data_IF_953600325374
#
_entry.id   IF_953600325374
#
_cell.length_a   1.000
_cell.length_b   1.000
_cell.length_c   1.000
_cell.angle_alpha   90.00
_cell.angle_beta   90.00
_cell.angle_gamma   90.00
#
_symmetry.space_group_name_H-M   'P 1'
#
loop_
_entity.id
_entity.type
_entity.pdbx_description
1 polymer ?
#
# COMPACT_ATOMS: atom_id res chain seq x y z
N UNK A 1 -7.59 1.43 9.76
CA UNK A 1 -6.33 0.69 9.15
C UNK A 1 -6.93 0.00 8.08
N UNK A 2 -6.29 0.16 6.79
CA UNK A 2 -6.94 -0.15 5.64
C UNK A 2 -6.61 -1.56 5.09
N UNK A 3 -7.57 -2.72 5.24
CA UNK A 3 -7.71 -4.03 4.83
C UNK A 3 -7.57 -3.78 3.02
N UNK A 4 -6.26 -5.05 2.89
CA UNK A 4 -6.13 -5.40 1.50
C UNK A 4 -6.07 -6.71 1.41
N UNK A 5 -7.43 -7.29 1.55
CA UNK A 5 -7.05 -8.75 1.78
C UNK A 5 -8.42 -9.29 0.95
N UNK A 6 -7.75 -10.40 0.27
CA UNK A 6 -9.19 -11.15 -0.62
C UNK A 6 -9.47 -11.98 0.64
N UNK A 7 -11.34 -12.15 0.68
CA UNK A 7 -11.71 -13.15 1.74
C UNK A 7 -11.43 -14.30 0.87
N UNK A 8 -11.48 -16.00 0.85
CA UNK A 8 -11.48 -17.02 0.19
C UNK A 8 -13.21 -17.72 0.53
N UNK A 9 -13.39 -18.28 -0.21
CA UNK A 9 -14.33 -19.43 -0.72
C UNK A 9 -13.33 -19.93 -0.73
N UNK A 10 -13.71 -20.73 -0.64
CA UNK A 10 -13.17 -22.43 -0.88
C UNK A 10 -13.68 -23.58 -1.74
N UNK A 11 -13.75 -23.48 -3.29
CA UNK A 11 -13.96 -24.80 -3.79
C UNK A 11 -13.33 -25.36 -4.39
N UNK A 12 -12.75 -26.41 -3.59
CA UNK A 12 -11.96 -27.55 -4.27
C UNK A 12 -12.80 -28.78 -5.64
N UNK A 13 -12.35 -28.08 -6.78
CA UNK A 13 -13.04 -28.97 -7.61
C UNK A 13 -11.32 -30.05 -8.47
N UNK A 14 -11.47 -31.06 -8.11
CA UNK A 14 -10.32 -32.18 -8.49
C UNK A 14 -10.58 -32.34 -9.54
N UNK A 15 -9.66 -32.43 -10.86
CA UNK A 15 -9.58 -33.23 -12.22
C UNK A 15 -9.02 -32.81 -12.97
N UNK A 16 -7.69 -33.48 -12.92
CA UNK A 16 -6.93 -33.54 -14.40
C UNK A 16 -5.92 -32.80 -14.83
N UNK A 17 -4.39 -32.96 -14.92
CA UNK A 17 -3.49 -32.63 -15.59
C UNK A 17 -3.38 -33.14 -16.76
N UNK A 18 -3.43 -31.96 -17.72
CA UNK A 18 -2.53 -32.18 -19.25
C UNK A 18 -0.97 -31.79 -19.34
N UNK A 19 -0.02 -32.08 -19.33
CA UNK A 19 1.57 -32.11 -20.25
C UNK A 19 1.81 -31.50 -21.24
N UNK A 20 2.58 -30.55 -21.41
CA UNK A 20 2.98 -30.16 -22.94
C UNK A 20 3.83 -29.40 -22.38
N UNK A 21 5.02 -29.12 -23.56
CA UNK A 21 6.15 -28.84 -23.28
C UNK A 21 6.76 -27.47 -23.91
N UNK A 22 7.99 -26.76 -23.13
CA UNK A 22 8.51 -25.47 -23.68
C UNK A 22 8.93 -25.42 -25.18
N UNK A 23 8.87 -24.45 -25.40
CA UNK A 23 9.80 -23.57 -26.48
C UNK A 23 10.20 -21.89 -26.80
N UNK A 24 11.87 -22.12 -26.43
CA UNK A 24 12.03 -20.95 -26.12
C UNK A 24 12.07 -19.96 -27.62
N UNK A 25 12.22 -18.92 -27.58
CA UNK A 25 12.71 -18.16 -28.70
C UNK A 25 12.49 -15.91 -28.53
N UNK A 26 13.86 -15.81 -28.91
CA UNK A 26 14.48 -14.70 -27.96
C UNK A 26 14.30 -13.85 -29.60
N UNK A 27 15.34 -12.75 -28.72
CA UNK A 27 15.08 -11.56 -30.26
C UNK A 27 14.06 -10.19 -29.94
N UNK A 28 14.29 -8.93 -29.45
CA UNK A 28 15.46 -8.34 -29.60
C UNK A 28 15.40 -6.98 -30.54
N UNK A 29 14.58 -6.04 -30.95
CA UNK A 29 14.86 -4.89 -31.25
C UNK A 29 14.29 -3.68 -30.70
N UNK A 30 15.19 -2.65 -30.67
CA UNK A 30 15.50 -1.21 -30.34
C UNK A 30 15.03 -0.15 -31.21
N UNK A 31 14.61 0.72 -30.69
CA UNK A 31 14.23 2.05 -31.28
C UNK A 31 13.27 3.15 -31.36
N UNK A 32 13.67 4.22 -31.03
CA UNK A 32 13.25 5.56 -30.79
C UNK A 32 12.15 6.30 -31.84
N UNK A 33 10.95 7.19 -31.73
CA UNK A 33 11.09 8.41 -31.48
C UNK A 33 9.84 9.28 -31.45
N UNK A 34 9.49 10.20 -30.62
CA UNK A 34 9.01 11.62 -30.51
C UNK A 34 7.94 12.04 -31.54
N UNK A 35 6.69 12.30 -31.24
CA UNK A 35 5.94 13.96 -31.45
C UNK A 35 4.74 14.04 -31.26
N UNK A 36 4.25 15.11 -30.66
CA UNK A 36 3.48 15.64 -29.53
C UNK A 36 2.46 16.11 -30.71
N UNK A 37 1.24 16.43 -29.20
CA UNK A 37 -0.06 16.33 -29.94
C UNK A 37 -0.96 16.87 -28.54
N UNK A 38 -1.24 17.57 -27.89
CA UNK A 38 -2.22 17.72 -27.10
C UNK A 38 -3.58 17.14 -27.36
N UNK A 39 -3.84 16.18 -26.49
CA UNK A 39 -5.69 15.50 -26.61
C UNK A 39 -6.24 15.46 -25.31
N UNK A 40 -7.16 15.75 -25.06
CA UNK A 40 -8.34 15.10 -23.80
C UNK A 40 -7.77 14.28 -22.65
N UNK A 41 -7.66 14.69 -21.59
CA UNK A 41 -6.81 13.94 -20.68
C UNK A 41 -7.98 12.41 -20.06
N UNK A 42 -8.42 11.56 -21.12
CA UNK A 42 -8.97 10.75 -20.91
C UNK A 42 -8.26 8.98 -21.08
N UNK A 43 -7.38 9.20 -21.86
CA UNK A 43 -6.04 7.78 -21.59
C UNK A 43 -4.91 8.28 -21.51
N UNK A 44 -5.09 7.85 -19.88
CA UNK A 44 -3.65 7.93 -19.43
C UNK A 44 -2.46 7.03 -19.57
N UNK A 45 -1.48 7.07 -20.28
CA UNK A 45 -0.66 5.92 -20.42
C UNK A 45 -0.39 4.47 -19.72
N UNK A 46 -0.74 3.88 -20.66
CA UNK A 46 -0.91 2.47 -20.09
C UNK A 46 0.64 2.17 -20.87
N UNK A 47 1.44 1.34 -20.39
CA UNK A 47 2.64 0.81 -20.95
C UNK A 47 2.12 -0.28 -22.06
N UNK A 48 2.01 -0.10 -23.22
CA UNK A 48 1.46 -0.99 -24.18
C UNK A 48 2.63 -2.44 -24.22
N UNK A 49 1.92 -3.36 -23.75
CA UNK A 49 2.96 -4.79 -24.29
C UNK A 49 1.79 -4.85 -25.48
N UNK A 50 2.31 -5.38 -26.50
CA UNK A 50 1.79 -5.32 -27.72
C UNK A 50 1.38 -7.32 -28.20
N UNK A 51 -0.13 -6.83 -28.23
CA UNK A 51 -0.61 -8.08 -28.99
C UNK A 51 -1.66 -7.51 -29.49
N UNK A 52 -1.42 -7.65 -31.24
CA UNK A 52 -2.68 -7.57 -32.02
C UNK A 52 -3.52 -8.26 -31.77
N UNK A 53 -4.99 -8.82 -31.72
CA UNK A 53 -6.22 -9.34 -31.62
C UNK A 53 -7.27 -8.39 -32.76
N UNK A 54 -7.50 -9.00 -33.88
CA UNK A 54 -8.73 -9.05 -34.93
C UNK A 54 -10.20 -8.46 -35.09
N UNK A 55 -10.34 -8.42 -33.59
CA UNK A 55 -11.62 -7.94 -33.23
C UNK A 55 -11.93 -6.62 -33.53
N UNK A 56 -13.15 -5.73 -34.17
CA UNK A 56 -13.19 -4.47 -34.17
C UNK A 56 -13.79 -4.46 -32.73
N UNK A 57 -12.52 -3.58 -31.97
CA UNK A 57 -13.16 -2.87 -30.38
C UNK A 57 -14.35 -1.85 -30.82
N UNK A 58 -15.32 -2.15 -29.33
CA UNK A 58 -16.45 -1.93 -29.34
C UNK A 58 -16.46 -0.77 -29.06
N UNK A 59 -17.58 0.52 -29.91
CA UNK A 59 -17.37 1.53 -30.26
C UNK A 59 -18.75 2.38 -29.20
N UNK A 60 -18.19 3.24 -28.46
CA UNK A 60 -19.75 4.29 -27.97
C UNK A 60 -20.87 3.84 -28.63
N UNK A 61 -21.01 4.60 -30.00
CA UNK A 61 -22.04 4.22 -30.43
C UNK A 61 -22.98 3.09 -30.99
N UNK A 62 -22.17 2.36 -30.90
CA UNK A 62 -22.93 0.64 -31.04
C UNK A 62 -23.21 0.50 -29.97
N UNK A 63 -22.85 0.33 -28.42
CA UNK A 63 -23.20 0.41 -26.85
C UNK A 63 -24.31 1.14 -26.56
N UNK A 64 -24.46 2.50 -27.46
CA UNK A 64 -25.93 3.30 -26.95
C UNK A 64 -26.82 2.98 -27.63
N UNK A 65 -26.66 2.59 -29.17
CA UNK A 65 -27.85 1.63 -29.68
C UNK A 65 -28.06 0.29 -29.02
N UNK A 66 -27.45 -0.43 -28.88
CA UNK A 66 -27.53 -1.50 -28.27
C UNK A 66 -28.23 -1.92 -26.69
N UNK A 67 -27.54 -1.15 -25.69
CA UNK A 67 -27.57 -0.85 -24.64
C UNK A 67 -28.15 0.27 -23.76
N UNK A 68 -28.48 1.29 -24.77
CA UNK A 68 -28.92 2.40 -24.26
C UNK A 68 -30.43 2.21 -23.28
N UNK A 69 -31.35 1.35 -23.91
CA UNK A 69 -32.25 1.11 -22.63
C UNK A 69 -31.87 0.89 -21.51
N UNK A 70 -30.59 0.00 -21.09
CA UNK A 70 -30.24 -0.20 -19.80
C UNK A 70 -29.56 0.48 -19.32
N UNK A 71 -28.74 1.70 -19.70
CA UNK A 71 -28.01 2.77 -19.11
C UNK A 71 -28.95 3.90 -18.60
N UNK A 72 -28.23 4.29 -17.50
CA UNK A 72 -28.86 5.87 -16.92
C UNK A 72 -28.46 6.85 -18.17
N UNK A 73 -29.65 7.88 -17.49
CA UNK A 73 -29.26 9.00 -18.50
C UNK A 73 -27.77 10.12 -18.34
N UNK A 74 -27.16 9.69 -16.83
CA UNK A 74 -25.95 9.72 -16.86
C UNK A 74 -25.15 9.63 -17.54
N UNK A 75 -24.96 8.11 -17.72
CA UNK A 75 -24.13 6.95 -18.55
C UNK A 75 -24.34 7.04 -19.92
N UNK A 76 -25.90 7.25 -20.63
CA UNK A 76 -25.95 7.65 -22.20
C UNK A 76 -24.45 9.24 -22.52
N UNK A 77 -24.61 9.82 -21.56
CA UNK A 77 -23.88 10.79 -21.85
C UNK A 77 -22.36 10.31 -21.23
N UNK A 78 -21.94 9.76 -20.35
CA UNK A 78 -20.94 9.51 -19.97
C UNK A 78 -20.06 8.52 -21.07
N UNK A 79 -20.47 7.61 -21.51
CA UNK A 79 -19.99 6.60 -22.53
C UNK A 79 -19.52 6.98 -23.56
N UNK A 80 -19.79 7.96 -23.74
CA UNK A 80 -19.52 9.32 -25.29
C UNK A 80 -18.21 9.51 -25.08
N UNK A 81 -17.62 9.44 -23.59
CA UNK A 81 -16.54 10.27 -23.81
C UNK A 81 -15.16 9.04 -23.29
N UNK A 82 -15.72 8.04 -24.13
CA UNK A 82 -14.93 6.69 -23.84
C UNK A 82 -14.22 6.27 -25.66
N UNK A 83 -13.25 5.61 -25.77
CA UNK A 83 -13.00 5.21 -26.89
C UNK A 83 -13.73 4.29 -27.26
N UNK A 84 -13.14 3.31 -26.35
CA UNK A 84 -13.82 2.31 -26.37
C UNK A 84 -14.53 1.49 -25.46
N UNK A 85 -15.38 0.45 -25.55
CA UNK A 85 -16.23 -0.36 -24.58
C UNK A 85 -16.07 -1.37 -24.65
N UNK A 86 -15.36 -1.83 -23.25
CA UNK A 86 -15.11 -3.26 -23.62
C UNK A 86 -16.10 -4.09 -22.71
N UNK A 87 -17.22 -3.78 -21.26
CA UNK A 87 -18.14 -3.98 -20.52
C UNK A 87 -18.50 -2.92 -19.96
N UNK A 88 -19.83 -3.53 -19.71
CA UNK A 88 -21.14 -2.18 -19.52
C UNK A 88 -21.72 -2.77 -17.96
N UNK A 89 -21.12 -3.13 -16.99
CA UNK A 89 -21.71 -4.31 -16.17
C UNK A 89 -22.75 -5.51 -16.71
N UNK A 90 -22.71 -6.31 -15.31
CA UNK A 90 -24.10 -7.02 -15.64
C UNK A 90 -25.34 -6.64 -15.62
N UNK A 91 -26.36 -7.39 -16.25
CA UNK A 91 -27.54 -7.10 -16.20
C UNK A 91 -28.40 -6.62 -14.77
N UNK A 92 -27.90 -7.27 -13.78
CA UNK A 92 -28.25 -7.47 -12.72
C UNK A 92 -27.53 -5.89 -11.92
N UNK A 93 -26.38 -6.12 -12.17
CA UNK A 93 -25.99 -4.76 -11.65
C UNK A 93 -26.24 -3.31 -12.34
N UNK A 94 -26.19 -3.39 -13.63
CA UNK A 94 -26.51 -2.10 -14.47
C UNK A 94 -28.55 -1.76 -14.01
N UNK A 95 -29.06 -2.81 -13.18
CA UNK A 95 -30.43 -2.55 -12.68
C UNK A 95 -30.49 -2.07 -11.45
N UNK A 96 -29.36 -2.99 -10.47
CA UNK A 96 -29.24 -2.13 -9.25
C UNK A 96 -28.50 -0.92 -9.07
N UNK A 97 -27.58 -0.91 -10.01
CA UNK A 97 -26.88 1.15 -10.30
C UNK A 97 -28.05 1.71 -10.90
N UNK A 98 -29.33 1.48 -11.72
CA UNK A 98 -29.96 2.24 -12.41
C UNK A 98 -31.01 2.45 -11.01
N UNK A 99 -31.41 2.14 -10.40
CA UNK A 99 -32.22 1.95 -8.60
C UNK A 99 -31.35 2.88 -7.89
N UNK A 100 -29.78 2.80 -7.59
CA UNK A 100 -29.38 3.21 -6.89
C UNK A 100 -28.63 5.34 -7.26
N UNK A 101 -28.64 4.96 -8.59
CA UNK A 101 -28.49 6.21 -9.18
C UNK A 101 -29.63 7.40 -9.62
N UNK A 102 -29.77 8.01 -8.90
CA UNK A 102 -31.22 9.05 -9.26
C UNK A 102 -31.04 9.30 -10.79
N UNK A 103 -31.87 8.95 -12.00
CA UNK A 103 -31.82 9.58 -12.87
C UNK A 103 -32.48 11.38 -13.00
N UNK A 104 -31.30 12.22 -12.77
CA UNK A 104 -31.58 13.40 -13.04
C UNK A 104 -32.60 14.09 -12.15
N UNK A 105 -32.76 14.66 -10.67
CA UNK A 105 -33.06 16.09 -10.31
C UNK A 105 -34.12 16.13 -11.08
N UNK A 106 -35.61 15.81 -10.99
CA UNK A 106 -36.90 16.38 -11.61
C UNK A 106 -37.27 18.01 -10.49
N UNK A 107 -36.51 17.88 -9.38
CA UNK A 107 -36.38 19.30 -8.51
C UNK A 107 -35.39 20.38 -9.32
N UNK A 108 -35.95 21.56 -9.54
CA UNK A 108 -34.96 22.63 -10.08
C UNK A 108 -34.85 23.37 -8.63
N UNK A 109 -33.89 23.69 -8.05
CA UNK A 109 -33.93 25.08 -7.01
C UNK A 109 -33.55 26.52 -7.93
N UNK A 110 -34.55 27.83 -7.73
CA UNK A 110 -33.81 28.61 -7.94
C UNK A 110 -32.72 29.01 -7.10
N UNK A 111 -31.41 29.89 -7.64
CA UNK A 111 -30.61 30.24 -7.32
C UNK A 111 -30.14 31.28 -8.16
N UNK A 112 -30.44 32.31 -7.77
CA UNK A 112 -29.92 33.87 -8.26
C UNK A 112 -30.60 33.43 -9.42
N UNK A 113 -32.01 33.49 -10.22
CA UNK A 113 -32.97 33.47 -11.32
C UNK A 113 -31.97 32.82 -12.22
N UNK A 114 -31.48 31.39 -11.88
CA UNK A 114 -30.92 30.37 -13.11
C UNK A 114 -31.41 29.46 -12.37
N UNK A 115 -32.25 28.17 -13.45
CA UNK A 115 -32.60 26.79 -12.96
C UNK A 115 -31.14 25.73 -13.00
N UNK A 116 -31.55 25.87 -11.63
CA UNK A 116 -29.63 24.50 -11.40
C UNK A 116 -30.59 23.16 -10.63
N UNK A 117 -30.02 22.29 -11.63
CA UNK A 117 -30.63 21.01 -11.57
C UNK A 117 -30.15 20.93 -10.08
N UNK A 118 -30.93 20.41 -9.34
CA UNK A 118 -30.66 20.23 -7.76
C UNK A 118 -30.57 18.56 -7.91
N UNK A 119 -29.30 17.87 -8.41
CA UNK A 119 -28.91 16.54 -7.69
C UNK A 119 -28.61 16.69 -6.22
N UNK A 120 -29.73 15.85 -5.56
CA UNK A 120 -29.38 15.78 -4.01
C UNK A 120 -28.54 15.26 -3.53
N UNK A 121 -28.00 14.42 -4.42
CA UNK A 121 -26.99 13.58 -3.48
C UNK A 121 -25.46 14.02 -4.06
N UNK A 122 -24.54 13.34 -3.33
CA UNK A 122 -22.70 14.19 -3.80
C UNK A 122 -22.79 12.65 -5.18
N UNK A 123 -22.32 13.28 -5.88
CA UNK A 123 -21.80 12.67 -7.17
C UNK A 123 -23.14 11.86 -7.95
N UNK A 124 -24.30 12.52 -7.99
CA UNK A 124 -25.10 12.01 -8.53
C UNK A 124 -25.67 10.34 -8.03
N UNK A 125 -25.10 10.13 -7.04
CA UNK A 125 -25.49 8.98 -5.94
C UNK A 125 -24.38 7.89 -5.93
N UNK A 126 -23.51 8.48 -7.01
CA UNK A 126 -21.88 7.45 -6.64
C UNK A 126 -21.36 7.45 -5.68
N UNK A 127 -21.11 9.14 -4.67
CA UNK A 127 -20.40 8.87 -3.56
C UNK A 127 -21.18 8.47 -2.63
N UNK A 128 -20.53 7.77 -1.35
CA UNK A 128 -21.62 8.00 -0.35
C UNK A 128 -21.30 9.11 1.05
N UNK A 129 -21.91 9.24 1.50
CA UNK A 129 -21.55 10.34 2.68
C UNK A 129 -20.38 11.13 2.96
N UNK A 130 -19.51 9.78 3.51
CA UNK A 130 -17.90 10.05 3.79
C UNK A 130 -17.17 9.72 2.07
N UNK A 131 -17.81 10.07 1.08
CA UNK A 131 -17.20 10.88 -0.35
C UNK A 131 -16.23 9.73 -0.79
N UNK A 132 -16.63 8.20 -0.24
CA UNK A 132 -16.00 6.88 -0.88
C UNK A 132 -17.14 6.61 -2.23
N UNK A 133 -16.36 5.88 -3.49
CA UNK A 133 -17.45 5.63 -4.29
C UNK A 133 -18.14 4.07 -3.96
N UNK A 134 -19.13 4.28 -4.25
CA UNK A 134 -20.25 3.03 -4.35
C UNK A 134 -20.10 2.24 -5.06
N UNK A 135 -19.35 1.14 -4.62
CA UNK A 135 -19.15 0.17 -5.29
C UNK A 135 -20.29 -0.53 -5.31
N UNK A 136 -20.55 -1.54 -6.64
CA UNK A 136 -21.53 -2.10 -6.88
C UNK A 136 -21.04 -3.80 -7.49
N UNK A 137 -21.14 -4.79 -6.77
CA UNK A 137 -20.78 -5.67 -7.70
C UNK A 137 -21.08 -6.19 -8.95
N UNK A 138 -19.84 -6.75 -9.54
CA UNK A 138 -20.08 -7.16 -10.92
C UNK A 138 -20.40 -5.93 -11.86
N UNK A 139 -20.45 -4.42 -11.45
CA UNK A 139 -20.52 -3.27 -12.09
C UNK A 139 -19.18 -2.56 -12.51
N UNK A 140 -19.49 -1.74 -13.78
CA UNK A 140 -18.39 -1.32 -14.63
C UNK A 140 -17.62 -0.24 -13.92
N UNK A 141 -16.29 0.11 -14.22
CA UNK A 141 -15.46 1.57 -14.26
C UNK A 141 -14.61 1.56 -15.03
N UNK A 142 -14.97 2.86 -16.01
CA UNK A 142 -14.18 3.40 -17.51
C UNK A 142 -14.70 2.28 -18.31
N UNK A 143 -16.01 1.62 -18.27
CA UNK A 143 -16.38 0.83 -19.21
C UNK A 143 -15.37 -0.16 -19.84
N UNK A 144 -14.78 -0.82 -18.80
CA UNK A 144 -13.41 -1.90 -18.86
C UNK A 144 -13.41 -2.55 -17.61
N UNK A 145 -13.05 -2.55 -16.99
CA UNK A 145 -13.04 -2.87 -15.75
C UNK A 145 -14.22 -3.35 -14.38
N UNK A 146 -14.31 -5.10 -14.32
CA UNK A 146 -15.65 -5.15 -13.82
C UNK A 146 -15.59 -5.50 -12.21
N UNK A 147 -16.14 -4.86 -11.53
CA UNK A 147 -15.79 -5.05 -9.99
C UNK A 147 -15.91 -6.41 -9.24
N UNK A 148 -15.00 -7.56 -9.30
CA UNK A 148 -15.30 -8.74 -8.48
C UNK A 148 -15.95 -8.47 -6.94
N UNK A 149 -14.73 -8.46 -6.38
CA UNK A 149 -14.86 -8.05 -4.66
C UNK A 149 -14.07 -7.04 -4.22
N UNK A 150 -15.12 -6.22 -2.96
CA UNK A 150 -14.09 -5.20 -2.58
C UNK A 150 -13.01 -5.73 -1.48
N UNK A 151 -11.98 -5.71 -1.54
CA UNK A 151 -11.10 -6.31 -1.14
C UNK A 151 -10.36 -5.56 0.54
N UNK A 152 -10.66 -3.87 0.43
CA UNK A 152 -9.70 -3.46 1.43
C UNK A 152 -11.08 -1.97 1.61
N UNK A 153 -10.98 -1.30 2.96
CA UNK A 153 -12.03 -0.03 2.93
C UNK A 153 -10.95 0.60 4.10
N UNK A 154 -10.42 1.84 4.35
CA UNK A 154 -9.60 2.42 5.15
C UNK A 154 -9.82 4.01 4.72
N UNK A 155 -8.70 4.81 5.19
CA UNK A 155 -8.98 6.13 5.68
C UNK A 155 -8.25 6.98 4.33
N UNK A 156 -7.54 6.42 3.01
CA UNK A 156 -7.01 6.22 2.23
C UNK A 156 -8.12 5.77 0.71
N UNK A 157 -9.53 5.02 1.10
CA UNK A 157 -10.01 5.09 -0.03
C UNK A 157 -10.23 3.90 0.16
N UNK A 158 -10.85 3.13 -1.20
CA UNK A 158 -11.40 1.56 -1.16
C UNK A 158 -10.14 0.87 -2.13
N UNK A 159 -10.31 -0.24 -2.33
CA UNK A 159 -9.75 -1.07 -2.86
C UNK A 159 -10.57 -2.62 -3.30
N UNK A 160 -10.84 -2.77 -4.46
CA UNK A 160 -11.36 -3.75 -4.97
C UNK A 160 -10.52 -4.89 -6.21
N UNK A 161 -10.88 -5.97 -5.39
CA UNK A 161 -10.55 -6.74 -6.63
C UNK A 161 -11.15 -6.52 -8.46
N UNK A 162 -10.59 -6.29 -9.70
CA UNK A 162 -11.04 -5.99 -10.50
C UNK A 162 -10.80 -7.14 -11.72
N UNK A 163 -11.75 -7.59 -12.75
CA UNK A 163 -11.25 -8.00 -13.91
C UNK A 163 -11.39 -6.99 -15.08
N UNK A 164 -9.96 -6.77 -15.66
CA UNK A 164 -9.96 -6.33 -16.53
C UNK A 164 -10.32 -7.02 -18.19
N UNK A 165 -11.39 -6.71 -18.79
CA UNK A 165 -12.10 -7.25 -19.77
C UNK A 165 -11.31 -6.92 -21.42
N UNK A 166 -10.22 -5.78 -21.12
CA UNK A 166 -9.17 -5.56 -22.72
C UNK A 166 -7.83 -7.21 -22.45
N UNK A 167 -7.77 -6.90 -21.29
CA UNK A 167 -6.38 -7.74 -21.56
C UNK A 167 -6.88 -9.07 -20.77
N UNK A 168 -7.78 -9.10 -20.48
CA UNK A 168 -8.51 -10.44 -19.72
C UNK A 168 -7.60 -11.05 -18.42
N UNK A 169 -7.07 -10.44 -17.88
CA UNK A 169 -6.43 -10.40 -15.95
C UNK A 169 -6.89 -9.78 -14.86
N UNK A 170 -6.78 -10.31 -13.97
CA UNK A 170 -7.38 -9.74 -12.71
C UNK A 170 -6.25 -8.85 -11.81
N UNK A 171 -6.95 -7.68 -11.53
CA UNK A 171 -6.36 -6.66 -11.22
C UNK A 171 -6.87 -6.49 -9.67
N UNK A 172 -5.62 -5.34 -8.98
CA UNK A 172 -5.97 -4.58 -7.53
C UNK A 172 -6.34 -3.16 -8.59
N UNK A 173 -7.64 -2.55 -8.01
CA UNK A 173 -7.83 -1.17 -8.16
C UNK A 173 -8.31 -0.41 -6.88
N UNK A 174 -7.59 0.67 -6.16
CA UNK A 174 -7.85 1.55 -5.55
C UNK A 174 -7.98 2.56 -5.99
N UNK A 175 -9.42 3.18 -5.55
CA UNK A 175 -10.22 4.37 -5.58
C UNK A 175 -10.01 5.07 -4.48
N UNK A 176 -9.16 6.38 -4.63
CA UNK A 176 -9.39 7.89 -4.02
C UNK A 176 -10.44 8.09 -3.73
N UNK A 177 -10.85 8.45 -2.26
CA UNK A 177 -11.59 9.11 -2.03
C UNK A 177 -12.16 10.73 -2.44
N UNK A 178 -13.17 11.16 -3.02
CA UNK A 178 -13.51 12.25 -3.70
C UNK A 178 -13.42 13.89 -3.32
N UNK A 179 -13.21 13.53 -1.70
CA UNK A 179 -12.70 14.95 -0.76
C UNK A 179 -11.27 15.58 -1.19
N UNK A 180 -11.37 16.94 -0.72
CA UNK A 180 -10.02 17.49 -1.44
C UNK A 180 -9.16 17.29 -0.18
N UNK A 181 -9.08 16.86 1.05
CA UNK A 181 -8.37 16.59 1.74
C UNK A 181 -7.43 15.26 0.97
N UNK A 182 -7.92 14.67 0.39
CA UNK A 182 -7.14 13.74 -0.04
C UNK A 182 -6.12 13.99 -1.53
N UNK A 183 -6.32 15.21 -2.07
CA UNK A 183 -5.79 15.67 -3.39
C UNK A 183 -4.50 15.36 -3.28
N UNK A 184 -3.88 16.29 -1.76
CA UNK A 184 -1.88 15.80 -2.02
C UNK A 184 -1.62 14.59 -1.37
N UNK A 185 -2.27 13.70 -1.11
CA UNK A 185 -1.89 12.00 -0.99
C UNK A 185 -1.96 11.63 -2.15
N UNK A 186 -3.13 11.86 -2.85
CA UNK A 186 -3.15 11.29 -4.22
C UNK A 186 -1.67 11.61 -5.11
N UNK A 187 -1.56 12.96 -5.33
CA UNK A 187 -0.53 13.72 -5.68
C UNK A 187 0.80 12.73 -5.13
N UNK A 188 0.99 12.68 -3.95
CA UNK A 188 2.05 11.96 -3.57
C UNK A 188 2.42 10.72 -4.10
N UNK A 189 1.02 10.16 -3.77
CA UNK A 189 1.65 8.77 -4.22
C UNK A 189 1.62 8.51 -6.25
N UNK A 190 1.13 8.93 -6.85
CA UNK A 190 1.00 9.01 -8.06
C UNK A 190 2.48 9.53 -8.38
N UNK A 191 3.00 10.47 -7.90
CA UNK A 191 4.31 10.36 -8.36
C UNK A 191 5.47 9.71 -7.85
N UNK A 192 5.17 9.33 -6.38
CA UNK A 192 6.02 8.00 -6.17
C UNK A 192 5.78 6.59 -7.04
N UNK A 193 4.84 6.12 -7.13
CA UNK A 193 4.66 5.53 -8.15
C UNK A 193 5.31 5.40 -9.71
N UNK A 194 5.28 6.44 -9.80
CA UNK A 194 5.80 7.19 -11.38
C UNK A 194 7.16 6.84 -11.36
N UNK A 195 7.89 7.41 -10.63
CA UNK A 195 9.19 7.59 -10.32
C UNK A 195 9.88 6.26 -9.65
N UNK A 196 8.95 5.33 -9.03
CA UNK A 196 9.67 3.74 -8.97
C UNK A 196 9.33 3.00 -9.71
N UNK A 197 7.93 3.11 -10.94
CA UNK A 197 8.31 2.40 -12.44
C UNK A 197 9.29 3.15 -13.25
N UNK A 198 9.88 4.78 -13.40
CA UNK A 198 10.72 4.38 -14.35
C UNK A 198 12.02 4.44 -13.82
N UNK A 199 12.28 4.00 -12.68
CA UNK A 199 13.66 3.37 -12.24
C UNK A 199 13.87 2.17 -12.75
N UNK A 200 12.81 0.93 -12.55
CA UNK A 200 12.61 -0.53 -12.54
C UNK A 200 12.80 -1.06 -14.02
N UNK A 201 13.10 0.12 -14.53
CA UNK A 201 13.12 -0.62 -16.20
C UNK A 201 14.14 -1.62 -16.42
N UNK A 202 15.05 -2.08 -15.96
CA UNK A 202 15.55 -3.59 -15.86
C UNK A 202 14.97 -4.77 -15.25
N UNK A 203 14.02 -4.41 -15.05
CA UNK A 203 13.00 -5.97 -14.03
C UNK A 203 14.00 -6.34 -13.14
N UNK A 204 14.45 -5.77 -12.36
CA UNK A 204 15.30 -6.26 -11.09
C UNK A 204 13.20 -6.70 -9.93
N UNK A 205 14.09 -7.25 -9.24
CA UNK A 205 12.85 -7.78 -8.19
C UNK A 205 13.06 -6.93 -6.97
N UNK A 206 12.18 -5.66 -6.92
CA UNK A 206 12.10 -4.60 -6.02
C UNK A 206 11.82 -4.69 -4.93
N UNK A 207 10.94 -5.79 -4.56
CA UNK A 207 9.71 -6.15 -3.66
C UNK A 207 8.85 -4.60 -3.68
N UNK A 208 8.65 -3.86 -4.85
CA UNK A 208 7.38 -3.31 -4.35
C UNK A 208 6.66 -3.57 -5.67
N UNK A 209 5.24 -2.88 -5.07
CA UNK A 209 4.23 -3.60 -5.70
C UNK A 209 4.12 -2.91 -7.12
N UNK A 210 3.62 -3.69 -8.37
CA UNK A 210 3.66 -3.41 -9.72
C UNK A 210 2.76 -2.35 -9.85
N UNK A 211 3.11 -1.02 -10.18
CA UNK A 211 1.93 -0.28 -10.87
C UNK A 211 1.49 0.01 -12.29
N UNK A 212 0.70 -0.37 -12.69
CA UNK A 212 0.22 -1.11 -14.28
C UNK A 212 -0.65 0.76 -14.38
N UNK A 213 -0.80 1.71 -13.34
CA UNK A 213 -1.41 2.91 -14.33
C UNK A 213 -2.52 3.28 -13.16
N UNK A 214 -3.06 4.59 -13.88
CA UNK A 214 -4.27 5.21 -12.89
C UNK A 214 -5.31 5.73 -13.79
N UNK A 215 -6.39 6.13 -13.87
CA UNK A 215 -7.31 7.07 -14.20
C UNK A 215 -8.32 7.64 -13.34
N UNK A 216 -8.64 8.73 -14.20
CA UNK A 216 -10.23 9.48 -13.53
C UNK A 216 -11.22 8.55 -13.76
N UNK A 217 -11.95 8.48 -12.74
CA UNK A 217 -13.72 7.73 -12.81
C UNK A 217 -14.63 8.38 -12.38
N UNK A 218 -15.55 9.05 -12.73
CA UNK A 218 -16.71 9.88 -12.24
C UNK A 218 -16.13 10.05 -10.59
N UNK A 219 -14.94 11.37 -10.82
CA UNK A 219 -14.49 11.91 -10.04
C UNK A 219 -13.74 11.84 -8.77
N UNK A 220 -13.34 10.32 -9.13
CA UNK A 220 -12.43 9.39 -8.29
C UNK A 220 -11.01 8.89 -9.21
N UNK A 221 -9.80 9.60 -9.08
CA UNK A 221 -8.98 8.99 -8.61
C UNK A 221 -8.73 6.97 -8.51
N UNK A 222 -8.63 6.41 -9.71
CA UNK A 222 -8.03 4.50 -9.66
C UNK A 222 -6.85 4.47 -9.99
N UNK A 223 -6.28 4.30 -9.33
CA UNK A 223 -4.63 3.44 -9.56
C UNK A 223 -4.92 1.91 -9.84
N UNK A 224 -4.10 1.12 -10.82
CA UNK A 224 -4.30 -0.08 -10.62
C UNK A 224 -2.83 -0.87 -10.71
N UNK A 225 -2.83 -1.77 -9.89
CA UNK A 225 -1.68 -2.91 -9.51
C UNK A 225 -1.77 -4.37 -9.51
N UNK A 226 -1.10 -4.90 -9.17
CA UNK A 226 -0.77 -6.67 -9.49
C UNK A 226 -1.78 -7.02 -8.43
N UNK A 227 -2.35 -8.02 -8.48
CA UNK A 227 -3.50 -8.44 -7.16
C UNK A 227 -1.91 -9.13 -6.44
N UNK A 228 -2.64 -8.90 -5.23
CA UNK A 228 -1.85 -9.67 -3.71
C UNK A 228 -2.78 -10.55 -2.91
N UNK A 229 -2.29 -11.28 -2.01
CA UNK A 229 -2.91 -12.21 -1.44
C UNK A 229 -3.75 -11.61 0.36
N UNK A 230 -2.73 -11.30 1.23
CA UNK A 230 -3.04 -11.01 2.13
C UNK A 230 -1.51 -10.15 2.91
N UNK A 231 -1.77 -8.77 3.61
CA UNK A 231 -0.91 -8.04 4.12
C UNK A 231 -0.19 -9.02 5.63
N UNK A 232 1.12 -8.22 6.00
CA UNK A 232 1.47 -9.71 7.47
C UNK A 232 0.72 -9.27 8.03
N UNK A 233 0.11 -7.64 8.59
CA UNK A 233 -0.71 -7.76 9.88
C UNK A 233 -2.17 -9.12 9.79
N UNK A 234 -2.66 -9.18 9.07
CA UNK A 234 -3.52 -10.18 8.46
C UNK A 234 -2.96 -11.56 8.81
N UNK A 235 -1.81 -11.92 8.43
CA UNK A 235 -1.25 -12.92 8.22
C UNK A 235 -0.63 -13.41 9.87
N UNK A 236 -0.55 -12.46 10.52
CA UNK A 236 0.02 -12.44 11.96
C UNK A 236 -1.56 -12.97 12.68
N UNK A 237 -2.58 -12.52 12.48
CA UNK A 237 -3.96 -12.40 12.82
C UNK A 237 -4.56 -13.93 12.52
N UNK A 238 -4.24 -14.34 11.22
CA UNK A 238 -4.95 -15.45 10.73
C UNK A 238 -3.82 -16.37 11.34
N UNK A 239 -2.92 -16.52 11.84
CA UNK A 239 -2.43 -17.56 12.50
C UNK A 239 -2.27 -16.75 14.28
N UNK A 240 -3.32 -16.66 14.41
CA UNK A 240 -3.53 -16.16 15.98
C UNK A 240 -2.31 -15.75 16.83
N UNK A 241 -1.63 -14.71 16.00
CA UNK A 241 -0.53 -13.48 16.46
C UNK A 241 0.57 -14.56 17.25
N UNK A 242 0.85 -16.46 16.57
CA UNK A 242 1.58 -16.69 17.10
C UNK A 242 3.20 -16.07 16.06
N UNK A 243 4.45 -16.64 16.91
CA UNK A 243 5.62 -16.27 15.85
C UNK A 243 5.67 -17.22 14.80
N UNK A 244 6.26 -16.07 13.65
CA UNK A 244 6.59 -16.54 12.61
C UNK A 244 7.63 -17.21 12.75
N UNK A 245 8.10 -18.18 11.51
CA UNK A 245 9.49 -18.91 11.76
C UNK A 245 10.51 -17.74 11.35
N UNK A 246 11.86 -18.47 12.12
CA UNK A 246 12.80 -17.70 11.67
C UNK A 246 13.11 -17.42 10.03
N UNK A 247 13.54 -19.02 9.45
CA UNK A 247 13.68 -18.58 8.29
C UNK A 247 12.85 -17.86 7.11
N UNK A 248 11.33 -17.61 7.39
CA UNK A 248 10.03 -16.54 7.04
C UNK A 248 10.62 -15.37 7.21
N UNK A 249 10.68 -14.87 8.60
CA UNK A 249 11.29 -13.63 8.84
C UNK A 249 12.61 -13.14 8.05
N UNK A 250 13.36 -13.85 8.03
CA UNK A 250 14.62 -14.04 7.41
C UNK A 250 14.58 -13.19 6.06
N UNK A 251 13.75 -13.99 5.46
CA UNK A 251 13.14 -14.26 3.84
C UNK A 251 12.34 -12.75 3.56
N UNK A 252 11.44 -12.16 4.49
CA UNK A 252 10.91 -11.42 4.55
C UNK A 252 11.84 -10.43 4.41
N UNK A 253 12.74 -10.42 5.95
CA UNK A 253 13.71 -9.22 6.04
C UNK A 253 14.51 -8.57 4.71
N UNK A 254 14.81 -10.08 4.09
CA UNK A 254 15.82 -9.53 2.80
C UNK A 254 15.15 -8.91 2.13
N UNK A 255 13.77 -9.84 1.78
CA UNK A 255 12.54 -8.47 1.14
C UNK A 255 12.67 -6.73 1.07
N UNK A 256 11.96 -7.24 2.10
CA UNK A 256 11.84 -5.46 2.75
C UNK A 256 13.35 -5.07 3.07
N UNK A 257 14.68 -4.90 3.03
CA UNK A 257 15.63 -4.42 3.13
C UNK A 257 16.21 -3.95 1.56
N UNK A 258 15.43 -4.83 0.42
CA UNK A 258 15.82 -4.75 -1.13
C UNK A 258 14.62 -3.68 -1.45
N UNK A 259 13.74 -3.82 -1.13
CA UNK A 259 12.59 -2.65 -1.38
C UNK A 259 13.38 -1.17 -0.65
N UNK A 260 13.15 -1.13 0.33
CA UNK A 260 14.48 0.17 1.20
C UNK A 260 15.48 0.52 0.47
N UNK A 261 16.52 -0.41 -0.42
CA UNK A 261 17.46 0.50 -1.05
C UNK A 261 16.89 0.39 -2.40
N UNK A 262 15.92 -0.23 -2.81
CA UNK A 262 15.48 0.87 -3.59
C UNK A 262 14.69 1.95 -3.72
N UNK A 263 13.93 1.84 -2.57
CA UNK A 263 13.30 3.50 -2.04
C UNK A 263 14.00 4.49 -2.42
N UNK A 264 15.55 4.13 -1.50
CA UNK A 264 16.63 5.45 -1.60
C UNK A 264 17.07 5.65 -2.17
N UNK A 265 17.46 4.68 -4.06
CA UNK A 265 18.17 4.88 -5.31
C UNK A 265 16.95 5.70 -5.61
N UNK A 266 15.88 5.65 -5.32
CA UNK A 266 14.49 6.50 -5.67
C UNK A 266 14.47 7.83 -5.23
N UNK A 267 15.06 8.50 -4.12
CA UNK A 267 14.91 9.40 -3.20
C UNK A 267 13.75 9.42 -2.55
N UNK A 268 12.95 8.42 -2.30
CA UNK A 268 12.09 8.33 -1.78
C UNK A 268 11.79 7.85 -0.18
N UNK A 269 11.02 8.42 0.85
CA UNK A 269 11.15 7.70 2.73
C UNK A 269 9.37 7.23 2.04
N UNK A 270 9.17 6.09 2.75
CA UNK A 270 7.54 5.34 2.66
C UNK A 270 7.02 6.33 3.91
N UNK A 271 7.91 6.52 4.67
CA UNK A 271 7.02 7.12 5.95
C UNK A 271 5.72 6.57 6.71
N UNK A 272 5.28 5.33 5.64
CA UNK A 272 4.37 5.01 7.08
C UNK A 272 4.35 3.33 6.95
N UNK A 273 5.61 2.49 6.70
CA UNK A 273 5.89 1.35 6.76
C UNK A 273 5.52 0.46 7.86
N UNK A 274 4.94 -0.58 7.96
CA UNK A 274 4.15 -1.25 8.89
C UNK A 274 3.66 -2.72 8.34
N UNK A 275 3.23 -3.69 8.86
CA UNK A 275 2.74 -5.04 8.31
C UNK A 275 1.24 -5.00 7.46
N UNK A 276 0.73 -3.95 8.17
CA UNK A 276 -0.67 -3.77 7.15
C UNK A 276 0.11 -2.85 5.62
N UNK A 277 0.82 -2.32 5.54
CA UNK A 277 1.47 -2.42 3.87
C UNK A 277 2.41 -2.90 3.57
N UNK A 278 2.60 -4.06 3.75
CA UNK A 278 3.19 -5.14 3.51
C UNK A 278 2.29 -6.24 2.75
N UNK A 279 2.64 -6.74 1.71
CA UNK A 279 1.49 -7.70 0.95
C UNK A 279 2.34 -8.70 0.44
N UNK A 280 1.70 -9.95 0.81
CA UNK A 280 2.13 -11.63 0.76
C UNK A 280 1.26 -11.48 -0.90
N UNK A 281 1.93 -11.98 -1.72
CA UNK A 281 1.88 -12.05 -3.00
C UNK A 281 1.25 -13.47 -3.53
N UNK A 282 1.61 -14.17 -2.45
CA UNK A 282 0.61 -15.78 -2.95
C UNK A 282 0.59 -16.36 -1.61
N UNK A 283 -0.28 -17.14 -1.30
CA UNK A 283 -0.43 -18.69 -0.37
C UNK A 283 0.79 -19.68 -0.35
N UNK A 284 1.59 -19.24 -1.29
CA UNK A 284 2.45 -20.70 -1.33
C UNK A 284 3.84 -20.35 -1.29
N UNK A 285 4.41 -19.16 -2.07
CA UNK A 285 5.66 -18.76 -1.24
C UNK A 285 5.55 -17.56 -0.25
N UNK A 286 6.68 -16.61 -0.01
CA UNK A 286 7.43 -16.09 0.86
C UNK A 286 7.22 -14.49 0.26
N UNK A 287 6.65 -14.50 -0.58
CA UNK A 287 6.88 -13.36 -1.67
C UNK A 287 6.31 -11.79 -1.24
N UNK A 288 7.00 -10.79 -0.79
CA UNK A 288 5.94 -9.78 -0.77
C UNK A 288 6.21 -8.66 -1.28
N UNK A 289 5.47 -7.61 -1.46
CA UNK A 289 5.46 -6.08 -1.90
C UNK A 289 5.09 -4.79 -1.11
N UNK A 290 6.50 -4.10 -0.77
CA UNK A 290 5.85 -3.04 -0.31
C UNK A 290 4.55 -2.13 -0.94
N UNK A 291 3.30 -1.63 -0.52
CA UNK A 291 2.21 -1.14 -0.67
C UNK A 291 2.15 0.33 -0.32
N UNK A 292 1.27 1.43 -0.58
CA UNK A 292 0.54 2.35 0.03
C UNK A 292 1.65 3.36 -0.31
N UNK A 293 2.38 4.37 -0.98
CA UNK A 293 3.10 5.28 -0.90
C UNK A 293 2.25 6.26 -0.84
N UNK A 294 1.11 6.61 -0.26
CA UNK A 294 0.24 7.95 0.45
C UNK A 294 0.66 9.25 1.07
N UNK A 295 1.85 8.20 1.91
CA UNK A 295 2.19 9.10 3.03
C UNK A 295 3.77 9.59 2.50
N UNK A 296 4.14 8.90 1.37
CA UNK A 296 5.89 9.37 0.96
C UNK A 296 6.70 10.65 1.15
N UNK A 297 7.63 10.81 1.81
CA UNK A 297 8.36 12.22 1.44
C UNK A 297 10.06 11.41 0.00
N UNK A 298 10.07 13.08 -0.38
CA UNK A 298 10.68 12.95 -1.12
C UNK A 298 12.75 13.79 -0.50
N UNK A 299 13.65 13.14 -0.79
CA UNK A 299 14.63 13.69 -0.04
C UNK A 299 15.33 15.02 -0.62
N UNK A 300 14.92 15.39 -1.73
CA UNK A 300 14.85 16.48 -2.46
C UNK A 300 13.44 17.62 -1.27
N UNK A 301 12.60 17.54 -0.87
CA UNK A 301 11.71 17.46 -0.53
C UNK A 301 11.23 17.73 0.57
N UNK A 302 12.03 17.14 1.77
CA UNK A 302 11.55 16.88 2.96
C UNK A 302 10.25 18.18 3.82
N UNK A 303 9.63 17.46 4.32
CA UNK A 303 8.86 18.39 5.48
C UNK A 303 9.74 18.22 6.48
N UNK A 304 9.28 19.60 7.27
CA UNK A 304 10.15 20.37 8.80
C UNK A 304 9.34 19.28 9.48
N UNK A 305 10.80 19.49 10.49
CA UNK A 305 10.41 18.97 12.10
C UNK A 305 9.27 19.08 12.70
N UNK A 306 9.24 18.29 13.57
CA UNK A 306 7.54 18.02 13.99
C UNK A 306 6.90 17.77 13.38
N UNK A 307 6.52 17.31 11.74
CA UNK A 307 5.83 16.89 11.11
C UNK A 307 5.25 15.57 11.46
N UNK A 308 3.88 14.86 11.83
CA UNK A 308 3.42 13.65 11.73
C UNK A 308 3.34 12.85 11.02
N UNK A 309 4.18 12.09 11.47
CA UNK A 309 4.77 10.70 10.03
C UNK A 309 4.45 9.99 11.03
N UNK A 310 4.54 8.52 10.24
CA UNK A 310 4.40 6.60 10.35
C UNK A 310 3.34 6.61 11.37
N UNK A 311 2.41 5.43 11.22
CA UNK A 311 2.13 5.00 12.41
C UNK A 311 2.65 4.72 13.34
N UNK A 312 1.85 5.04 14.63
CA UNK A 312 3.19 5.28 15.96
C UNK A 312 4.07 4.05 16.64
N UNK A 313 3.09 2.44 16.09
CA UNK A 313 4.13 1.92 16.80
C UNK A 313 5.25 1.50 15.86
N UNK A 314 5.30 2.49 14.85
CA UNK A 314 6.43 1.91 13.77
C UNK A 314 6.82 2.79 13.71
N UNK A 315 6.59 4.23 14.50
CA UNK A 315 7.11 5.75 14.75
C UNK A 315 8.50 5.64 15.01
N UNK A 316 9.78 6.45 14.35
CA UNK A 316 10.91 7.00 14.58
C UNK A 316 11.13 7.90 16.16
N UNK A 317 12.23 7.24 16.69
CA UNK A 317 12.35 8.62 17.96
C UNK A 317 12.29 9.65 17.19
N UNK A 318 13.45 10.56 16.37
CA UNK A 318 13.72 11.42 16.12
C UNK A 318 12.65 12.29 15.47
N UNK A 319 10.88 11.65 14.75
CA UNK A 319 9.83 12.35 14.86
C UNK A 319 8.72 12.41 16.04
N UNK A 320 9.23 11.56 16.94
CA UNK A 320 8.46 12.12 18.16
C UNK A 320 9.03 13.17 18.87
N UNK A 321 10.62 13.45 18.57
CA UNK A 321 11.52 13.91 19.37
C UNK A 321 11.35 15.48 18.66
N UNK A 322 10.46 15.57 17.77
CA UNK A 322 10.81 16.70 16.66
C UNK A 322 12.28 17.00 16.30
N UNK A 323 13.03 15.91 15.65
CA UNK A 323 14.55 15.93 14.72
C UNK A 323 14.29 16.11 13.51
N UNK A 324 15.26 16.66 12.61
CA UNK A 324 15.29 16.46 11.63
C UNK A 324 15.57 14.85 11.29
N UNK A 325 14.93 14.24 10.20
CA UNK A 325 14.78 12.96 10.17
C UNK A 325 15.34 12.70 8.16
N UNK A 326 15.50 11.20 7.74
CA UNK A 326 15.81 10.84 6.89
C UNK A 326 15.22 9.52 6.85
N UNK A 327 15.65 8.97 5.47
CA UNK A 327 15.43 7.47 5.25
C UNK A 327 15.83 6.69 6.58
N UNK A 328 16.62 6.75 7.63
CA UNK A 328 16.59 6.34 8.82
C UNK A 328 15.08 5.73 9.47
N UNK A 329 14.41 6.66 9.54
CA UNK A 329 13.19 6.79 9.93
C UNK A 329 12.19 5.00 9.45
N UNK A 330 12.48 4.84 8.42
CA UNK A 330 11.69 3.21 7.83
C UNK A 330 12.80 2.56 8.35
N UNK A 331 14.09 2.83 8.37
CA UNK A 331 14.78 1.91 9.40
C UNK A 331 14.28 1.20 10.66
N UNK A 332 14.14 2.15 11.01
CA UNK A 332 13.15 2.01 12.28
C UNK A 332 12.33 1.35 12.82
N UNK A 333 11.50 1.67 11.51
CA UNK A 333 9.97 1.11 11.31
C UNK A 333 10.02 -0.65 10.55
N UNK A 334 11.06 -0.72 10.02
CA UNK A 334 11.67 -2.64 9.58
C UNK A 334 12.48 -2.60 11.12
N UNK A 335 13.43 -2.52 11.74
CA UNK A 335 13.13 -2.97 13.21
C UNK A 335 11.80 -3.25 13.62
N UNK A 336 10.93 -2.27 13.74
CA UNK A 336 9.68 -2.96 14.60
C UNK A 336 9.09 -3.84 14.36
N UNK A 337 8.83 -4.04 12.86
CA UNK A 337 8.22 -4.69 12.23
C UNK A 337 8.64 -6.22 11.76
N UNK A 338 10.04 -6.39 12.00
CA UNK A 338 10.79 -7.52 11.94
C UNK A 338 10.65 -8.34 13.74
N UNK A 339 10.63 -7.29 14.65
CA UNK A 339 10.73 -7.90 16.42
C UNK A 339 9.07 -7.69 15.94
N UNK A 340 8.26 -7.63 15.87
CA UNK A 340 6.82 -7.75 15.78
C UNK A 340 6.44 -9.55 15.04
N UNK A 341 7.18 -9.83 13.81
CA UNK A 341 7.01 -10.85 13.82
C UNK A 341 7.46 -12.13 14.08
N UNK A 342 8.28 -11.51 15.14
CA UNK A 342 9.71 -12.59 15.71
C UNK A 342 8.65 -13.01 16.72
N UNK A 343 7.88 -11.70 17.67
CA UNK A 343 7.50 -12.19 18.98
C UNK A 343 5.60 -11.99 19.04
N UNK A 344 5.13 -12.09 17.83
CA UNK A 344 3.50 -11.98 17.52
C UNK A 344 3.01 -10.74 18.15
N UNK A 345 3.36 -9.77 18.68
CA UNK A 345 3.16 -8.53 18.95
C UNK A 345 4.02 -7.24 18.85
N UNK A 346 3.37 -6.09 18.50
CA UNK A 346 3.88 -5.29 18.51
C UNK A 346 4.43 -4.18 19.43
N UNK A 347 6.05 -4.57 19.24
CA UNK A 347 7.55 -4.04 19.76
C UNK A 347 7.30 -2.93 21.24
N UNK A 348 6.74 -1.76 20.19
CA UNK A 348 6.18 -0.66 21.13
C UNK A 348 4.93 0.18 20.74
N UNK A 349 3.79 -0.98 21.27
CA UNK A 349 2.22 -0.63 21.62
C UNK A 349 1.81 0.68 22.40
N UNK A 350 2.27 2.16 21.74
CA UNK A 350 2.17 3.34 22.97
C UNK A 350 0.73 3.57 22.58
N UNK A 351 0.31 3.85 23.74
CA UNK A 351 -1.34 4.79 23.58
C UNK A 351 -1.07 6.16 23.15
N UNK A 352 -0.02 6.60 23.21
CA UNK A 352 0.60 8.32 22.57
C UNK A 352 1.92 8.68 22.45
N UNK A 353 2.03 9.94 21.96
CA UNK A 353 3.90 10.05 21.88
C UNK A 353 4.64 9.69 23.11
N UNK A 354 4.27 10.12 24.51
CA UNK A 354 4.63 10.08 25.41
C UNK A 354 5.29 8.90 25.97
N UNK A 355 3.77 7.29 26.15
CA UNK A 355 3.82 6.42 26.09
C UNK A 355 4.76 5.73 25.49
N UNK A 356 5.02 6.10 23.94
CA UNK A 356 5.86 5.22 22.82
C UNK A 356 6.89 5.93 23.36
N UNK A 357 7.40 6.49 23.39
CA UNK A 357 8.85 6.87 23.85
C UNK A 357 9.16 6.70 25.00
N UNK A 358 8.24 6.68 25.93
CA UNK A 358 8.56 5.32 27.69
C UNK A 358 8.92 4.23 27.35
N UNK A 359 8.20 3.62 26.32
CA UNK A 359 8.33 1.88 26.21
C UNK A 359 9.51 1.91 25.30
N UNK A 360 9.85 2.80 23.98
CA UNK A 360 11.57 2.43 23.59
C UNK A 360 12.52 2.91 24.70
N UNK A 361 12.49 3.48 25.96
CA UNK A 361 13.46 3.53 26.50
C UNK A 361 13.43 2.68 28.06
N UNK A 362 12.35 1.67 27.96
CA UNK A 362 11.92 0.82 28.63
C UNK A 362 13.20 -0.62 28.35
N UNK A 363 13.34 -0.72 26.83
CA UNK A 363 13.48 -1.49 25.84
C UNK A 363 14.73 -1.48 25.60
N UNK A 364 15.14 -0.28 25.07
CA UNK A 364 16.28 0.24 24.77
C UNK A 364 17.40 1.05 25.59
N UNK A 365 17.13 1.28 26.47
CA UNK A 365 17.70 1.91 27.47
C UNK A 365 17.25 3.34 27.27
N UNK A 366 18.10 4.24 28.03
CA UNK A 366 17.87 5.54 28.06
C UNK A 366 18.14 6.35 26.76
N UNK A 367 17.81 7.80 26.51
CA UNK A 367 17.58 8.44 25.09
C UNK A 367 19.15 8.86 25.50
N UNK A 368 20.12 8.62 24.53
CA UNK A 368 21.24 9.60 25.14
C UNK A 368 21.12 10.84 24.77
N UNK A 369 22.07 11.86 25.68
CA UNK A 369 22.24 13.02 26.02
C UNK A 369 22.23 13.91 24.69
N UNK A 370 22.99 13.79 23.78
CA UNK A 370 23.65 14.04 22.74
C UNK A 370 22.11 14.39 21.60
N UNK A 371 20.85 13.61 21.79
CA UNK A 371 19.85 13.35 20.79
C UNK A 371 18.75 14.08 21.74
N UNK A 372 18.93 14.11 23.11
CA UNK A 372 17.87 14.36 24.13
C UNK A 372 18.16 16.14 23.79
N UNK A 373 19.38 16.73 23.62
CA UNK A 373 19.31 18.11 24.21
C UNK A 373 19.28 18.76 22.71
N UNK A 374 19.00 18.47 22.04
CA UNK A 374 18.58 18.95 20.61
C UNK A 374 17.30 19.08 20.26
N UNK A 375 16.52 18.09 20.97
CA UNK A 375 14.74 17.98 20.94
C UNK A 375 14.23 19.18 21.39
N UNK A 376 13.40 20.03 20.56
CA UNK A 376 12.66 20.84 20.79
C UNK A 376 11.75 20.55 22.20
N UNK A 377 11.21 18.90 22.03
CA UNK A 377 10.12 18.78 23.06
C UNK A 377 10.68 18.00 24.35
N UNK A 378 12.08 18.21 24.47
CA UNK A 378 13.17 17.56 25.72
C UNK A 378 11.71 18.34 27.00
N UNK A 379 11.64 19.77 27.32
CA UNK A 379 10.55 19.52 28.76
C UNK A 379 9.62 19.03 28.58
N UNK A 380 8.49 18.72 27.56
CA UNK A 380 7.66 17.76 27.74
C UNK A 380 7.08 16.46 27.99
N UNK A 381 8.78 15.79 27.40
CA UNK A 381 8.92 14.71 27.41
C UNK A 381 9.34 13.61 28.82
N UNK A 382 9.29 14.79 29.69
CA UNK A 382 10.21 14.00 31.30
C UNK A 382 9.77 14.75 32.68
N UNK A 383 8.07 15.04 32.15
CA UNK A 383 7.62 15.72 33.63
C UNK A 383 7.87 14.80 34.27
N UNK A 384 8.40 14.89 35.47
CA UNK A 384 8.41 14.52 36.31
C UNK A 384 7.46 13.29 36.97
N UNK A 385 6.04 13.19 35.97
CA UNK A 385 5.02 12.31 36.98
C UNK A 385 4.88 11.49 35.85
N UNK A 386 5.43 10.39 35.44
CA UNK A 386 5.28 8.99 34.35
C UNK A 386 4.69 8.17 34.99
N UNK A 387 3.57 8.14 36.08
CA UNK A 387 2.72 6.91 36.08
C UNK A 387 2.35 6.23 35.82
N UNK A 388 2.59 6.04 34.15
CA UNK A 388 2.07 5.17 33.13
C UNK A 388 2.03 3.65 33.25
N UNK A 389 1.26 2.77 33.98
CA UNK A 389 0.87 1.56 34.48
C UNK A 389 0.50 1.39 33.30
N UNK A 390 1.43 1.25 32.15
CA UNK A 390 0.83 0.21 31.30
C UNK A 390 1.41 -1.28 31.68
N UNK A 391 -0.41 -1.85 31.17
CA UNK A 391 -0.21 -3.24 31.60
C UNK A 391 0.46 -4.20 30.54
N UNK A 392 1.13 -3.48 29.30
CA UNK A 392 0.81 -4.00 27.59
C UNK A 392 3.05 -4.50 27.98
N UNK A 393 3.72 -4.26 28.73
CA UNK A 393 4.56 -4.43 28.53
C UNK A 393 5.04 -5.56 30.53
N UNK A 394 4.41 -6.52 30.45
CA UNK A 394 5.05 -7.54 31.50
C UNK A 394 6.02 -7.78 31.62
N UNK A 395 6.93 -7.20 30.79
CA UNK A 395 8.40 -7.76 30.39
C UNK A 395 8.91 -5.98 31.82
N UNK A 396 8.87 -6.99 32.68
CA UNK A 396 9.77 -6.85 34.42
C UNK A 396 11.50 -6.80 33.86
N UNK A 397 12.29 -5.89 33.98
CA UNK A 397 13.25 -6.32 34.16
C UNK A 397 13.80 -7.81 35.14
N UNK A 398 13.67 -8.74 34.96
CA UNK A 398 13.83 -9.90 35.99
C UNK A 398 14.87 -9.92 35.56
N UNK A 399 16.04 -9.45 36.88
CA UNK A 399 17.21 -10.08 36.63
C UNK A 399 18.41 -8.87 35.79
N UNK A 400 18.10 -7.95 35.11
CA UNK A 400 19.30 -7.01 34.85
C UNK A 400 19.37 -7.55 33.50
N UNK A 401 19.12 -8.51 32.85
CA UNK A 401 19.10 -8.77 31.51
C UNK A 401 18.50 -7.55 30.45
N UNK A 402 19.35 -7.90 29.90
CA UNK A 402 18.48 -7.11 27.79
C UNK A 402 17.29 -7.85 27.64
N UNK A 403 16.47 -6.71 27.82
CA UNK A 403 15.01 -6.58 27.45
C UNK A 403 14.65 -7.11 25.95
N UNK A 404 15.02 -6.73 24.96
CA UNK A 404 14.89 -6.76 23.40
C UNK A 404 15.54 -8.26 23.58
N UNK A 405 16.21 -8.94 24.00
CA UNK A 405 16.39 -10.72 23.55
C UNK A 405 15.21 -11.25 24.17
N UNK A 406 15.01 -10.71 25.62
CA UNK A 406 13.79 -11.58 26.32
C UNK A 406 12.40 -11.29 25.07
N UNK A 407 12.11 -10.08 24.84
CA UNK A 407 10.85 -9.83 23.98
C UNK A 407 11.03 -11.13 22.80
N UNK A 408 12.20 -11.01 22.14
CA UNK A 408 12.77 -12.01 20.58
C UNK A 408 12.67 -13.12 20.97
N UNK A 409 12.69 -13.43 22.36
CA UNK A 409 12.60 -15.01 23.00
C UNK A 409 13.54 -16.17 22.08
N UNK A 410 15.04 -15.24 22.28
CA UNK A 410 16.50 -15.76 21.81
C UNK A 410 17.11 -16.20 22.88
N UNK A 411 16.96 -17.66 22.74
CA UNK A 411 17.90 -18.50 23.88
C UNK A 411 19.14 -18.72 23.46
N UNK A 412 20.16 -19.25 24.22
CA UNK A 412 21.39 -19.77 24.58
C UNK A 412 21.55 -20.51 23.08
N UNK A 413 22.62 -20.30 22.53
CA UNK A 413 23.04 -21.48 21.35
C UNK A 413 22.22 -21.44 19.80
N UNK A 414 20.90 -20.10 20.17
CA UNK A 414 20.22 -20.15 18.67
C UNK A 414 21.19 -18.86 17.63
N UNK A 415 21.87 -19.47 17.06
CA UNK A 415 22.82 -18.58 16.33
C UNK A 415 21.88 -17.85 15.50
N UNK A 416 21.19 -18.08 15.10
CA UNK A 416 20.08 -17.59 13.55
C UNK A 416 19.52 -16.41 14.56
N UNK A 417 19.06 -16.81 15.77
CA UNK A 417 18.39 -15.59 16.73
C UNK A 417 19.05 -14.99 17.18
N UNK A 418 20.33 -14.90 17.36
CA UNK A 418 21.76 -13.88 18.12
C UNK A 418 21.79 -12.92 16.62
N UNK A 419 21.81 -13.46 15.45
CA UNK A 419 21.89 -12.48 14.16
C UNK A 419 20.44 -12.05 14.35
N UNK A 420 19.47 -12.41 14.30
CA UNK A 420 18.51 -11.62 14.31
C UNK A 420 18.01 -10.21 15.23
N UNK A 421 18.50 -10.75 16.35
CA UNK A 421 18.42 -9.26 17.82
C UNK A 421 19.95 -8.50 17.26
N UNK A 422 20.72 -8.97 16.83
CA UNK A 422 21.98 -7.92 16.18
C UNK A 422 21.35 -6.67 14.73
N UNK A 423 20.87 -7.50 13.70
CA UNK A 423 20.01 -6.96 13.21
C UNK A 423 18.66 -5.69 13.66
N UNK A 424 18.29 -6.27 14.48
CA UNK A 424 17.05 -5.41 15.07
C UNK A 424 17.75 -4.05 15.81
N UNK A 425 18.71 -4.89 16.84
CA UNK A 425 19.38 -3.68 17.54
C UNK A 425 19.88 -2.64 16.83
N UNK A 426 20.79 -2.75 15.36
CA UNK A 426 21.07 -2.05 14.44
C UNK A 426 20.45 -1.07 13.60
N UNK A 427 19.11 -1.65 13.85
CA UNK A 427 17.58 -1.12 12.58
C UNK A 427 17.30 0.03 14.36
N UNK A 428 17.28 -0.02 15.41
CA UNK A 428 16.77 0.58 16.19
C UNK A 428 17.17 1.36 17.31
N UNK A 429 18.71 1.88 16.42
CA UNK A 429 19.58 2.83 17.34
C UNK A 429 18.91 4.29 17.40
N UNK A 430 19.18 4.79 18.55
CA UNK A 430 18.50 5.75 19.01
C UNK A 430 18.92 7.29 18.19
N UNK A 431 20.20 7.11 17.55
CA UNK A 431 20.74 7.97 16.64
C UNK A 431 20.59 7.33 15.05
N UNK A 432 20.04 8.34 14.43
CA UNK A 432 19.57 8.09 13.09
C UNK A 432 20.99 7.78 12.32
N UNK A 433 22.00 8.57 12.39
CA UNK A 433 23.25 8.67 12.14
C UNK A 433 24.13 7.38 11.86
N UNK A 434 24.05 6.61 13.08
CA UNK A 434 24.53 5.52 13.63
C UNK A 434 23.62 4.35 13.23
N UNK A 435 22.07 4.25 12.60
CA UNK A 435 21.59 3.36 12.36
C UNK A 435 21.88 2.74 11.45
N UNK A 436 21.45 1.14 11.47
CA UNK A 436 21.91 0.77 9.76
C UNK A 436 21.12 1.10 8.70
N UNK A 437 21.96 1.26 7.78
CA UNK A 437 21.53 1.69 6.44
C UNK A 437 20.89 0.44 6.20
N UNK A 438 19.87 0.91 4.90
CA UNK A 438 19.72 -0.80 3.93
C UNK A 438 20.50 -1.01 2.94
N UNK A 439 21.49 -0.36 2.51
CA UNK A 439 22.90 -0.78 1.61
C UNK A 439 23.48 -1.57 2.96
N UNK A 440 23.84 -1.43 4.16
CA UNK A 440 24.67 -2.08 5.27
C UNK A 440 23.97 -3.19 5.70
N UNK A 441 22.39 -3.29 5.52
CA UNK A 441 21.68 -4.08 6.06
C UNK A 441 21.78 -5.42 5.05
N UNK A 442 21.95 -4.71 3.63
CA UNK A 442 21.75 -6.00 2.41
C UNK A 442 23.09 -6.83 2.75
N UNK A 443 23.84 -6.89 3.12
CA UNK A 443 25.14 -7.26 3.65
C UNK A 443 25.28 -8.26 4.94
N UNK A 444 24.37 -7.64 5.77
CA UNK A 444 23.79 -8.01 7.09
C UNK A 444 24.09 -9.59 7.81
N UNK A 445 25.13 -10.06 8.50
CA UNK A 445 25.16 -11.86 8.51
C UNK A 445 23.54 -12.61 8.56
N UNK A 446 22.59 -11.45 9.21
CA UNK A 446 21.65 -12.62 9.41
C UNK A 446 20.44 -12.45 7.97
N UNK A 447 21.07 -12.11 7.00
CA UNK A 447 20.50 -11.52 5.32
C UNK A 447 21.42 -12.34 4.82
N UNK A 448 22.63 -12.39 4.84
CA UNK A 448 23.57 -13.01 3.74
C UNK A 448 22.45 -14.78 3.42
N UNK A 449 22.48 -15.16 4.48
CA UNK A 449 22.55 -16.77 4.66
C UNK A 449 21.55 -17.16 4.09
N UNK A 450 20.19 -16.57 3.43
CA UNK A 450 19.10 -16.11 2.71
C UNK A 450 19.06 -16.85 1.61
N UNK A 451 20.65 -16.10 1.05
CA UNK A 451 20.80 -15.97 -0.40
C UNK A 451 21.07 -17.42 -0.69
N UNK A 452 21.14 -18.59 -0.32
CA UNK A 452 21.26 -19.94 -0.50
C UNK A 452 19.70 -20.71 -0.65
N UNK A 453 19.03 -20.13 -0.64
CA UNK A 453 17.43 -20.91 -1.10
C UNK A 453 17.13 -20.53 -2.26
N UNK A 454 17.00 -21.18 -3.49
CA UNK A 454 16.85 -20.97 -4.54
C UNK A 454 15.23 -20.36 -4.53
N UNK A 455 14.63 -19.21 -5.80
CA UNK A 455 14.16 -18.20 -5.41
C UNK A 455 12.97 -19.45 -6.91
#
# INVERSE_FOLDING_TARGET
MSFWTIPFICRCDTGQAGRTSATQLGNGLTGRLIRAGHQPEGDGALVESGRTSTASEPKPGSACTEYGAELSGFEQREILNYRYIWFIGHPASRQRRRESITDLCNSYSMAKDVLVPQCALPNYGYDSDDGSYRFISHDHFAYRFEVLNLIGRGTFGQVAEVFDHRIRRRLAMKTVMSQNRARHREMLELKALKRLAHINRKNDNTCIIEYLGSFKFRNHTCFLFEPGYKNLYEHLRTHQFKPVPLPTIQAYAYQLVRALVHLRKAEIIHCDLKPENILLMSPKDDTIRVIDFGSSQFGSSLRPPCTYIQSRYYRSPEIILCLPYSYAIDMWSFGCIIAELRSGSPLFAGINEADQIDLMTRTLGEIPSEIREQSPRKGILYSDKRNFESDTCRARRVGGGDVLSGVLSIEQGDLIGIKLLDLVRQALMWNPARRLSAEDASVHPFLCEAAVLPL
#
